data_IF_086986920247
#
_entry.id   IF_086986920247
#
_cell.length_a   1.000
_cell.length_b   1.000
_cell.length_c   1.000
_cell.angle_alpha   90.00
_cell.angle_beta   90.00
_cell.angle_gamma   90.00
#
_symmetry.space_group_name_H-M   'P 1'
#
loop_
_entity.id
_entity.type
_entity.pdbx_description
1 polymer ?
#
# COMPACT_ATOMS: atom_id res chain seq x y z
N UNK A 1 -1.20 -18.89 24.12
CA UNK A 1 -0.83 -17.92 22.54
C UNK A 1 -2.39 -17.65 22.96
N UNK A 2 -3.03 -16.25 22.36
CA UNK A 2 -4.34 -16.12 22.10
C UNK A 2 -4.64 -16.49 20.82
N UNK A 3 -5.89 -16.99 20.80
CA UNK A 3 -6.59 -17.82 19.28
C UNK A 3 -6.54 -16.72 18.35
N UNK A 4 -6.36 -16.15 17.41
CA UNK A 4 -6.52 -15.15 16.55
C UNK A 4 -7.92 -15.73 16.15
N UNK A 5 -8.68 -15.11 16.09
CA UNK A 5 -10.75 -15.33 15.18
C UNK A 5 -10.14 -15.11 13.65
N UNK A 6 -10.81 -16.01 13.40
CA UNK A 6 -10.47 -15.51 11.96
C UNK A 6 -11.66 -14.80 11.27
N UNK A 7 -11.16 -13.74 10.65
CA UNK A 7 -12.01 -12.46 10.03
C UNK A 7 -13.45 -12.59 9.25
N UNK A 8 -14.32 -12.42 9.32
CA UNK A 8 -15.57 -12.62 8.50
C UNK A 8 -15.66 -11.89 7.33
N UNK A 9 -14.88 -10.45 7.19
CA UNK A 9 -14.74 -9.86 5.57
C UNK A 9 -13.86 -9.27 5.98
N UNK A 10 -12.74 -8.68 4.53
CA UNK A 10 -11.34 -7.78 4.79
C UNK A 10 -11.86 -6.50 5.46
N UNK A 11 -11.68 -6.08 6.01
CA UNK A 11 -11.65 -4.26 6.54
C UNK A 11 -11.02 -3.33 5.44
N UNK A 12 -11.99 -2.89 4.99
CA UNK A 12 -11.33 -1.67 3.42
C UNK A 12 -11.66 -0.31 4.15
N UNK A 13 -10.88 0.58 4.30
CA UNK A 13 -10.74 1.58 4.74
C UNK A 13 -10.88 2.63 2.83
N UNK A 14 -12.06 2.81 2.90
CA UNK A 14 -11.92 3.69 1.40
C UNK A 14 -13.34 4.87 1.70
N UNK A 15 -13.37 5.87 1.36
CA UNK A 15 -14.14 7.10 0.99
C UNK A 15 -13.88 7.94 -0.03
N UNK A 16 -14.68 8.43 -0.65
CA UNK A 16 -14.91 8.75 -2.58
C UNK A 16 -14.27 10.32 -1.97
N UNK A 17 -13.59 11.23 -0.45
CA UNK A 17 -13.14 11.95 -0.69
C UNK A 17 -11.31 11.45 -0.92
N UNK A 18 -11.21 10.80 -0.97
CA UNK A 18 -9.99 10.13 -1.34
C UNK A 18 -9.57 10.42 -2.67
N UNK A 19 -10.52 10.18 -3.87
CA UNK A 19 -10.40 10.61 -4.47
C UNK A 19 -10.50 11.74 -5.77
N UNK A 20 -9.90 12.00 -6.71
CA UNK A 20 -9.39 13.37 -7.62
C UNK A 20 -9.05 13.16 -8.77
N UNK A 21 -9.92 14.21 -10.02
CA UNK A 21 -9.55 14.42 -11.53
C UNK A 21 -8.00 15.01 -10.90
N UNK A 22 -7.05 14.57 -11.58
CA UNK A 22 -5.35 15.22 -11.12
C UNK A 22 -5.30 15.91 -11.98
N UNK A 23 -5.86 15.80 -13.53
CA UNK A 23 -6.02 16.35 -14.78
C UNK A 23 -3.88 16.03 -14.80
N UNK A 24 -3.79 14.61 -15.24
CA UNK A 24 -2.67 14.16 -15.24
C UNK A 24 -2.59 12.88 -15.89
N UNK A 25 -1.35 12.33 -17.06
CA UNK A 25 -1.69 10.79 -17.37
C UNK A 25 -1.78 9.99 -16.29
N UNK A 26 -1.54 10.35 -14.75
CA UNK A 26 -1.27 9.02 -14.23
C UNK A 26 -2.72 9.06 -13.49
N UNK A 27 -3.60 7.85 -13.33
CA UNK A 27 -4.49 7.19 -12.81
C UNK A 27 -4.72 7.55 -11.38
N UNK A 28 -3.53 7.34 -10.79
CA UNK A 28 -3.39 6.86 -9.53
C UNK A 28 -4.59 8.02 -7.77
N UNK A 29 -5.08 9.32 -8.82
CA UNK A 29 -5.76 10.19 -8.05
C UNK A 29 -7.07 9.85 -7.98
N UNK A 30 -7.32 8.99 -9.45
CA UNK A 30 -9.52 8.39 -9.77
C UNK A 30 -9.19 7.32 -9.41
N UNK A 31 -7.85 6.22 -9.48
CA UNK A 31 -7.90 4.63 -9.29
C UNK A 31 -8.97 3.95 -8.37
N UNK A 32 -8.62 4.54 -7.03
CA UNK A 32 -9.15 4.35 -5.97
C UNK A 32 -10.63 3.79 -6.20
N UNK A 33 -11.57 5.03 -6.85
CA UNK A 33 -12.74 4.75 -7.05
C UNK A 33 -13.09 2.95 -8.00
N UNK A 34 -12.32 3.18 -9.21
CA UNK A 34 -12.76 2.58 -10.23
C UNK A 34 -12.17 1.12 -9.59
N UNK A 35 -11.29 0.59 -8.86
CA UNK A 35 -10.88 -0.44 -7.64
C UNK A 35 -12.18 -0.35 -6.90
N UNK A 36 -12.62 0.27 -6.00
CA UNK A 36 -13.59 -0.42 -5.26
C UNK A 36 -14.78 -0.40 -6.02
N UNK A 37 -15.37 0.08 -6.91
CA UNK A 37 -16.20 -0.19 -7.88
C UNK A 37 -16.41 -1.74 -8.48
N UNK A 38 -14.91 -1.85 -9.39
CA UNK A 38 -14.40 -3.28 -9.82
C UNK A 38 -14.90 -4.27 -8.41
N UNK A 39 -14.76 -3.77 -6.91
CA UNK A 39 -14.46 -4.81 -5.80
C UNK A 39 -15.67 -5.58 -5.31
N UNK A 40 -16.55 -4.13 -5.15
CA UNK A 40 -18.07 -4.41 -4.97
C UNK A 40 -18.39 -5.19 -6.48
N UNK A 41 -18.53 -5.20 -7.67
CA UNK A 41 -18.89 -5.87 -8.27
C UNK A 41 -18.86 -7.35 -8.52
N UNK A 42 -17.34 -7.78 -7.85
CA UNK A 42 -17.07 -8.92 -7.42
C UNK A 42 -18.18 -9.95 -5.73
N UNK A 43 -18.63 -9.28 -4.82
CA UNK A 43 -19.55 -9.50 -4.52
C UNK A 43 -18.59 -10.19 -3.27
N UNK A 44 -17.92 -10.53 -3.34
CA UNK A 44 -16.42 -10.49 -1.87
C UNK A 44 -16.86 -9.66 -0.80
N UNK A 45 -16.42 -10.57 0.67
CA UNK A 45 -16.44 -10.51 2.03
C UNK A 45 -15.91 -8.93 2.06
N UNK A 46 -16.52 -7.69 2.01
CA UNK A 46 -15.48 -7.10 2.62
C UNK A 46 -16.54 -5.90 3.38
N UNK A 47 -15.60 -5.75 4.27
CA UNK A 47 -16.52 -5.08 5.25
C UNK A 47 -16.02 -3.31 4.94
N UNK A 48 -16.68 -2.25 4.77
CA UNK A 48 -15.98 -0.69 4.42
C UNK A 48 -15.95 -0.12 5.66
N UNK A 49 -15.10 0.39 6.06
CA UNK A 49 -15.47 1.04 7.88
C UNK A 49 -14.96 2.29 7.44
N UNK A 50 -15.37 3.22 8.54
CA UNK A 50 -15.23 4.43 8.18
C UNK A 50 -14.18 5.09 9.19
N UNK A 51 -13.41 5.83 8.77
CA UNK A 51 -11.94 6.91 9.21
C UNK A 51 -12.18 8.61 9.09
N UNK A 52 -11.25 9.32 9.89
CA UNK A 52 -10.95 9.90 9.98
C UNK A 52 -9.38 10.83 9.05
N UNK A 53 -9.79 11.79 8.46
CA UNK A 53 -8.74 12.52 7.54
C UNK A 53 -7.24 12.92 8.64
N UNK A 54 -6.32 12.74 8.52
CA UNK A 54 -5.13 12.98 9.18
C UNK A 54 -5.01 14.68 8.90
N UNK A 55 -4.81 15.05 10.37
CA UNK A 55 -4.41 16.87 10.71
C UNK A 55 -3.31 16.41 9.93
N UNK A 56 -2.96 18.28 9.47
CA UNK A 56 -1.74 18.89 9.25
C UNK A 56 -0.31 18.49 10.01
N UNK A 57 -0.41 18.22 11.15
CA UNK A 57 0.22 17.72 12.36
C UNK A 57 1.26 16.71 12.25
N UNK A 58 0.20 15.63 12.08
CA UNK A 58 0.42 13.84 11.30
C UNK A 58 1.29 14.32 10.03
N UNK A 59 0.65 14.74 9.02
CA UNK A 59 1.75 14.61 8.24
C UNK A 59 3.07 15.12 7.95
N UNK A 60 3.02 16.49 8.87
CA UNK A 60 4.35 16.86 9.24
C UNK A 60 4.93 16.04 10.12
N UNK A 61 4.87 14.83 10.31
CA UNK A 61 5.50 13.78 11.14
C UNK A 61 6.44 13.45 10.24
N UNK A 62 6.52 13.39 8.94
CA UNK A 62 7.02 12.82 8.01
C UNK A 62 7.67 13.66 6.78
N UNK A 63 6.82 15.06 6.78
CA UNK A 63 7.18 16.20 6.31
C UNK A 63 7.71 17.54 6.51
N UNK A 64 8.30 18.25 5.75
CA UNK A 64 8.24 19.48 6.50
C UNK A 64 6.81 20.07 6.32
N UNK A 65 6.65 21.04 7.85
CA UNK A 65 5.98 21.94 7.69
C UNK A 65 5.20 22.67 6.74
N UNK A 66 6.36 23.38 6.14
CA UNK A 66 5.91 24.39 4.50
C UNK A 66 5.97 23.33 3.16
N UNK A 67 5.73 21.89 3.24
CA UNK A 67 5.35 21.32 2.32
C UNK A 67 4.33 21.08 2.37
N UNK A 68 3.90 20.58 3.57
CA UNK A 68 2.60 20.63 3.89
C UNK A 68 1.34 21.46 3.27
N UNK A 69 1.83 22.59 4.05
CA UNK A 69 0.85 23.87 4.53
C UNK A 69 1.30 24.41 3.01
N UNK A 70 2.08 24.66 2.34
CA UNK A 70 2.37 25.25 0.95
C UNK A 70 1.43 24.10 0.24
N UNK A 71 1.36 22.24 0.29
CA UNK A 71 0.01 21.84 -0.70
C UNK A 71 -1.08 22.21 -0.49
N UNK A 72 -1.22 21.97 0.91
CA UNK A 72 -2.56 21.99 1.43
C UNK A 72 -3.14 23.29 1.58
N UNK A 73 -2.72 24.33 1.14
CA UNK A 73 -3.20 26.10 0.79
C UNK A 73 -3.16 26.29 -1.38
N UNK A 74 -2.46 25.00 -1.89
CA UNK A 74 -2.32 25.28 -2.95
C UNK A 74 -1.37 26.18 -3.83
N UNK A 75 -0.42 26.19 -3.07
CA UNK A 75 0.65 27.30 -3.18
C UNK A 75 2.14 26.30 -3.97
N UNK A 76 2.21 25.09 -3.25
CA UNK A 76 3.27 24.76 -3.51
C UNK A 76 2.29 22.74 -4.79
N UNK A 77 3.62 22.70 -5.77
CA UNK A 77 3.27 21.79 -6.71
C UNK A 77 2.89 19.86 -5.94
N UNK A 78 1.95 19.90 -6.25
CA UNK A 78 1.61 18.07 -5.75
C UNK A 78 2.42 17.22 -6.50
N UNK A 79 2.10 15.70 -6.66
CA UNK A 79 2.68 14.59 -6.87
C UNK A 79 2.66 15.09 -9.28
N UNK A 80 1.35 15.21 -9.11
CA UNK A 80 0.82 15.56 -10.23
C UNK A 80 1.10 16.81 -11.18
N UNK A 81 1.79 17.93 -10.26
CA UNK A 81 2.93 18.63 -10.93
C UNK A 81 1.69 20.01 -11.21
N UNK A 82 0.93 19.88 -10.30
CA UNK A 82 -0.14 21.06 -10.41
C UNK A 82 -0.35 21.71 -9.28
N UNK A 83 -1.22 22.53 -8.69
CA UNK A 83 -1.64 23.15 -7.55
C UNK A 83 -3.06 22.61 -7.41
N UNK A 84 -3.63 21.96 -8.22
CA UNK A 84 -5.33 21.62 -8.09
C UNK A 84 -5.59 21.23 -6.35
N UNK A 85 -6.63 21.85 -5.98
CA UNK A 85 -7.19 22.21 -4.75
C UNK A 85 -7.71 20.78 -4.61
N UNK A 86 -8.47 20.05 -5.73
CA UNK A 86 -9.23 18.68 -5.51
C UNK A 86 -8.35 17.99 -5.04
N UNK A 87 -7.14 17.72 -5.59
CA UNK A 87 -5.78 16.90 -5.39
C UNK A 87 -5.45 16.53 -3.46
N UNK A 88 -5.22 18.15 -3.57
CA UNK A 88 -4.72 18.96 -2.04
C UNK A 88 -6.24 18.43 -1.07
N UNK A 89 -7.07 18.52 -0.97
CA UNK A 89 -8.20 17.89 -0.37
C UNK A 89 -7.98 16.64 -0.01
N UNK A 90 -7.48 15.22 -0.95
CA UNK A 90 -7.95 13.63 -0.88
C UNK A 90 -6.80 13.57 -0.13
N UNK A 91 -5.28 14.75 0.13
CA UNK A 91 -4.46 13.93 0.71
C UNK A 91 -4.20 13.37 1.94
N UNK A 92 -4.93 14.31 3.08
CA UNK A 92 -5.21 14.21 4.55
C UNK A 92 -6.22 12.57 4.65
N UNK A 93 -6.94 12.22 3.89
CA UNK A 93 -8.16 11.19 3.52
C UNK A 93 -7.17 9.55 3.34
N UNK A 94 -6.43 9.89 1.63
CA UNK A 94 -5.44 9.13 1.66
C UNK A 94 -5.22 8.19 2.83
N UNK A 95 -4.12 9.59 2.89
CA UNK A 95 -2.97 8.83 4.50
C UNK A 95 -3.59 8.83 5.38
N UNK A 96 -5.12 9.34 5.90
CA UNK A 96 -5.76 8.17 6.92
C UNK A 96 -6.28 7.22 6.72
N UNK A 97 -6.78 6.43 5.78
CA UNK A 97 -6.84 5.49 4.97
C UNK A 97 -6.13 4.49 5.59
N UNK A 98 -4.92 5.37 5.07
CA UNK A 98 -3.31 4.24 5.32
C UNK A 98 -2.85 3.56 6.90
N UNK A 99 -3.34 5.05 7.56
CA UNK A 99 -3.06 4.82 8.83
C UNK A 99 -4.16 4.19 9.85
N UNK A 100 -5.41 4.32 9.07
CA UNK A 100 -6.37 3.36 9.72
C UNK A 100 -6.52 1.94 9.23
N UNK A 101 -5.99 1.63 8.28
CA UNK A 101 -5.67 0.03 7.93
C UNK A 101 -4.87 -0.46 8.95
N UNK A 102 -3.44 0.49 8.69
CA UNK A 102 -2.40 0.16 9.97
C UNK A 102 -3.07 -0.60 11.29
N UNK A 103 -3.86 0.09 11.70
CA UNK A 103 -3.96 0.19 13.07
C UNK A 103 -5.58 -0.79 13.17
N UNK A 104 -6.60 -1.29 12.21
CA UNK A 104 -7.10 -2.02 11.97
C UNK A 104 -6.01 -3.95 11.62
N UNK A 105 -5.25 -3.47 10.58
CA UNK A 105 -4.50 -5.13 10.97
C UNK A 105 -4.00 -5.31 12.47
N UNK A 106 -3.23 -4.48 12.97
CA UNK A 106 -2.62 -4.61 14.25
C UNK A 106 -3.81 -4.68 15.50
N UNK A 107 -4.91 -4.75 15.31
CA UNK A 107 -5.77 -4.63 16.15
C UNK A 107 -6.66 -6.02 16.00
N UNK A 108 -6.55 -6.50 14.74
CA UNK A 108 -7.16 -7.40 14.36
C UNK A 108 -6.16 -8.79 14.21
N UNK A 109 -4.73 -8.15 14.41
CA UNK A 109 -3.62 -9.11 14.31
C UNK A 109 -3.69 -9.95 12.51
N UNK A 110 -4.64 -9.57 11.61
CA UNK A 110 -4.14 -10.38 10.21
C UNK A 110 -4.12 -9.14 9.61
N UNK A 111 -5.18 -8.45 8.71
CA UNK A 111 -4.86 -7.66 8.08
C UNK A 111 -6.32 -6.89 7.36
N UNK A 112 -5.85 -5.66 7.38
CA UNK A 112 -6.33 -4.47 6.56
C UNK A 112 -5.67 -3.95 5.14
N UNK A 113 -7.02 -3.40 4.21
CA UNK A 113 -6.65 -2.67 2.90
C UNK A 113 -7.19 -1.07 3.02
N UNK A 114 -6.25 -0.27 2.34
CA UNK A 114 -6.02 0.87 2.12
C UNK A 114 -6.69 1.07 0.80
N UNK A 115 -7.34 1.25 -0.02
CA UNK A 115 -7.11 1.31 -1.57
C UNK A 115 -6.30 2.98 -1.85
N UNK A 116 -5.27 2.89 -1.79
CA UNK A 116 -4.60 4.48 -1.91
C UNK A 116 -3.28 3.99 -2.94
N UNK A 117 -3.17 4.75 -3.93
CA UNK A 117 -1.94 5.00 -5.09
C UNK A 117 -0.88 6.02 -4.66
N UNK A 118 0.03 5.20 -4.99
CA UNK A 118 1.26 6.51 -4.89
C UNK A 118 1.94 6.49 -3.40
N UNK A 119 2.55 7.42 -2.57
CA UNK A 119 3.40 7.50 -1.57
C UNK A 119 4.75 7.24 -1.62
N UNK A 120 5.03 6.26 -2.26
CA UNK A 120 6.62 5.68 -1.76
C UNK A 120 7.81 7.25 -2.88
N UNK A 121 7.52 7.76 -3.34
CA UNK A 121 8.08 8.97 -4.21
C UNK A 121 8.34 10.03 -3.59
N UNK A 122 7.30 10.51 -2.81
CA UNK A 122 7.24 12.09 -1.83
C UNK A 122 8.46 12.09 -0.97
N UNK A 123 9.43 12.79 -1.05
CA UNK A 123 10.05 12.73 -0.13
C UNK A 123 10.01 13.92 0.96
N UNK A 124 11.10 14.26 1.75
CA UNK A 124 10.83 15.05 3.11
C UNK A 124 10.10 16.41 2.80
N UNK A 125 10.72 16.84 1.45
CA UNK A 125 10.03 18.60 1.35
C UNK A 125 9.60 18.46 0.27
N UNK A 126 9.48 17.63 -0.73
CA UNK A 126 8.85 17.96 -1.95
C UNK A 126 8.16 16.38 -2.60
N UNK A 127 7.18 16.91 -3.65
CA UNK A 127 6.70 15.71 -4.22
C UNK A 127 7.17 15.19 -5.42
N UNK A 128 7.25 13.99 -5.54
CA UNK A 128 7.76 13.37 -6.67
C UNK A 128 6.93 11.69 -7.30
N UNK A 129 7.26 11.81 -8.50
CA UNK A 129 6.55 10.46 -9.10
C UNK A 129 4.92 9.93 -8.55
N UNK A 130 4.37 11.07 -9.08
CA UNK A 130 2.71 11.20 -8.95
C UNK A 130 2.42 10.55 -7.37
N UNK A 131 3.36 11.20 -6.42
CA UNK A 131 3.15 10.86 -5.35
C UNK A 131 3.50 12.55 -4.12
N UNK A 132 2.30 12.75 -3.42
CA UNK A 132 2.85 13.86 -2.78
C UNK A 132 2.95 13.60 -1.52
N UNK A 133 2.55 13.35 -0.76
CA UNK A 133 2.89 12.66 0.96
C UNK A 133 2.84 11.36 0.65
N UNK A 134 4.02 10.90 1.76
CA UNK A 134 4.23 9.34 2.08
C UNK A 134 3.49 9.00 3.00
N UNK A 135 2.68 8.28 2.56
CA UNK A 135 1.36 8.07 3.60
C UNK A 135 1.87 6.48 4.27
N UNK A 136 3.08 6.20 3.99
CA UNK A 136 3.76 4.69 4.36
C UNK A 136 4.09 5.35 5.97
N UNK A 137 5.36 6.56 5.14
CA UNK A 137 5.79 6.95 6.64
C UNK A 137 5.43 7.25 7.96
N UNK A 138 4.20 8.37 6.83
CA UNK A 138 3.23 9.17 7.79
C UNK A 138 2.92 8.14 9.05
N UNK A 139 1.83 7.30 8.23
CA UNK A 139 0.93 5.73 9.29
C UNK A 139 2.17 5.16 10.11
N UNK A 140 3.57 4.85 9.71
CA UNK A 140 4.54 4.41 10.65
C UNK A 140 5.00 5.29 11.60
N UNK A 141 5.54 6.41 11.02
CA UNK A 141 5.49 7.54 12.19
C UNK A 141 4.36 7.59 13.72
N UNK A 142 2.77 7.92 13.14
CA UNK A 142 2.09 7.70 14.21
C UNK A 142 1.95 6.69 15.01
N UNK A 143 2.27 5.78 14.39
CA UNK A 143 1.91 4.23 15.24
C UNK A 143 2.93 3.96 16.06
N UNK A 144 4.45 4.65 15.54
CA UNK A 144 5.53 4.89 16.70
C UNK A 144 5.40 6.17 17.55
N UNK A 145 4.51 7.08 17.45
CA UNK A 145 4.52 7.66 18.45
C UNK A 145 3.53 7.47 19.38
N UNK A 146 2.24 6.66 19.08
CA UNK A 146 1.29 6.27 20.02
C UNK A 146 2.02 5.32 20.44
N UNK A 147 2.92 4.26 20.65
CA UNK A 147 3.61 3.70 21.48
C UNK A 147 2.96 2.48 20.99
N UNK A 148 1.91 2.19 19.98
CA UNK A 148 1.06 0.86 19.41
C UNK A 148 2.58 -0.17 18.90
N UNK A 149 3.53 0.46 18.70
CA UNK A 149 4.38 -0.60 17.89
C UNK A 149 5.88 0.07 17.91
N UNK A 150 6.78 -0.42 18.30
CA UNK A 150 7.95 -0.51 18.17
C UNK A 150 8.94 -0.46 17.04
N UNK A 151 8.79 -1.17 15.99
CA UNK A 151 9.14 -1.66 14.63
C UNK A 151 8.31 -1.40 13.91
N UNK A 152 8.16 -1.15 12.70
CA UNK A 152 7.12 -0.95 11.41
C UNK A 152 7.90 -1.94 10.31
N UNK A 153 7.68 -2.68 9.34
CA UNK A 153 8.03 -2.67 8.13
C UNK A 153 7.21 -1.96 6.89
N UNK A 154 8.06 -1.64 5.67
CA UNK A 154 7.18 -1.75 4.66
C UNK A 154 8.35 -2.52 3.70
N UNK A 155 7.19 -3.13 3.00
CA UNK A 155 7.96 -4.17 1.98
C UNK A 155 6.78 -3.06 0.93
N UNK A 156 7.69 -2.75 -0.12
CA UNK A 156 7.29 -1.49 -1.43
C UNK A 156 7.33 -2.66 -2.90
N UNK A 157 6.65 -3.36 -2.94
CA UNK A 157 6.32 -4.24 -4.25
C UNK A 157 6.30 -3.90 -5.65
N UNK A 158 6.56 -1.76 -5.35
CA UNK A 158 6.00 -1.47 -7.36
C UNK A 158 7.36 -1.52 -7.92
N UNK A 159 7.19 -1.39 -9.24
CA UNK A 159 8.47 -1.38 -10.18
C UNK A 159 9.11 -0.74 -9.70
N UNK A 160 8.88 0.80 -9.44
CA UNK A 160 10.12 2.28 -9.09
C UNK A 160 10.17 2.20 -7.83
N UNK A 161 11.56 2.56 -7.73
CA UNK A 161 12.45 2.29 -6.50
C UNK A 161 11.81 3.15 -5.17
N UNK A 162 11.30 3.09 -4.44
CA UNK A 162 10.74 4.02 -3.16
C UNK A 162 11.98 5.06 -2.67
N UNK A 163 12.48 5.41 -3.23
CA UNK A 163 13.35 6.75 -3.17
C UNK A 163 13.08 7.44 -2.49
N UNK A 164 11.40 8.11 -2.34
CA UNK A 164 11.00 9.00 -1.22
C UNK A 164 11.25 8.21 0.50
N UNK A 165 10.47 7.13 -0.14
CA UNK A 165 10.56 6.51 1.78
C UNK A 165 11.84 6.12 1.83
N UNK A 166 12.66 5.84 1.24
CA UNK A 166 14.44 5.51 1.72
C UNK A 166 14.39 6.85 2.13
N UNK A 167 14.65 7.91 1.27
CA UNK A 167 15.09 9.31 2.08
C UNK A 167 14.73 9.56 3.09
N UNK A 168 13.13 10.04 2.93
CA UNK A 168 13.14 10.25 4.72
C UNK A 168 13.10 9.64 6.09
N UNK A 169 13.11 7.86 5.56
CA UNK A 169 13.65 7.20 6.54
C UNK A 169 15.40 7.63 6.85
N UNK A 170 16.07 7.93 5.90
CA UNK A 170 17.44 8.21 6.36
C UNK A 170 17.29 9.38 6.85
N UNK A 171 16.86 10.64 6.31
CA UNK A 171 16.34 12.13 6.87
C UNK A 171 16.00 12.78 8.17
N UNK A 172 15.16 11.36 8.93
CA UNK A 172 14.60 11.84 9.95
C UNK A 172 15.24 10.33 10.88
N UNK A 173 16.43 9.82 10.68
CA UNK A 173 17.18 9.06 11.38
C UNK A 173 16.32 7.61 12.22
N UNK A 174 15.39 7.04 10.94
CA UNK A 174 13.98 5.58 11.42
C UNK A 174 14.98 4.66 11.06
N UNK A 175 15.70 4.52 10.88
CA UNK A 175 16.20 2.55 10.84
C UNK A 175 16.43 2.11 11.46
N UNK A 176 16.56 2.37 12.88
CA UNK A 176 16.26 1.53 14.36
C UNK A 176 14.68 0.72 14.15
N UNK A 177 13.28 1.75 14.07
CA UNK A 177 12.13 1.75 14.02
C UNK A 177 11.63 1.50 12.66
N UNK A 178 12.11 1.56 11.73
CA UNK A 178 11.29 1.50 10.26
C UNK A 178 12.32 0.58 9.64
N UNK A 179 11.57 -0.77 9.43
CA UNK A 179 12.49 -1.50 8.13
C UNK A 179 11.95 -1.41 6.98
N UNK A 180 12.57 -1.27 5.65
CA UNK A 180 11.85 -0.91 4.08
C UNK A 180 12.83 -1.91 3.26
N UNK A 181 12.12 -2.40 2.68
CA UNK A 181 12.39 -3.34 1.67
C UNK A 181 11.63 -2.49 0.54
N UNK A 182 12.58 -2.56 -0.86
CA UNK A 182 11.43 -1.94 -2.08
C UNK A 182 12.20 -2.71 -2.86
N UNK A 183 11.26 -3.68 -3.74
CA UNK A 183 11.91 -4.35 -4.97
C UNK A 183 12.43 -3.53 -6.40
N UNK A 184 11.65 -3.03 -6.59
CA UNK A 184 11.53 -1.56 -7.69
C UNK A 184 13.82 -0.94 -7.59
N UNK A 185 14.34 -1.04 -6.65
CA UNK A 185 15.48 -0.88 -6.43
C UNK A 185 16.45 -2.30 -7.81
N UNK A 186 16.30 -3.40 -7.54
CA UNK A 186 17.04 -4.66 -7.57
C UNK A 186 16.47 -5.24 -9.15
N UNK A 187 14.90 -5.75 -8.69
CA UNK A 187 14.49 -6.29 -10.11
C UNK A 187 13.58 -4.88 -10.72
N UNK A 188 14.23 -5.01 -12.13
CA UNK A 188 13.95 -3.95 -13.44
C UNK A 188 13.09 -5.09 -14.30
N UNK A 189 13.91 -6.12 -15.04
CA UNK A 189 13.78 -7.08 -15.84
C UNK A 189 12.74 -8.12 -16.16
N UNK A 190 12.34 -8.62 -17.00
CA UNK A 190 11.42 -9.67 -17.15
C UNK A 190 12.75 -11.28 -16.83
N UNK A 191 13.39 -10.86 -16.94
CA UNK A 191 14.55 -12.08 -16.86
C UNK A 191 14.67 -12.31 -15.45
N UNK A 192 14.36 -11.63 -14.27
CA UNK A 192 15.02 -11.59 -13.02
C UNK A 192 13.67 -12.03 -12.21
N UNK A 193 12.21 -11.92 -13.23
CA UNK A 193 10.93 -12.37 -12.38
C UNK A 193 11.17 -13.96 -11.23
N UNK A 194 11.66 -15.07 -11.93
CA UNK A 194 11.87 -16.16 -11.32
C UNK A 194 12.40 -15.80 -10.02
N UNK A 195 13.33 -15.40 -10.29
CA UNK A 195 14.73 -14.88 -9.32
C UNK A 195 14.24 -13.95 -7.83
N UNK A 196 13.07 -13.01 -8.33
CA UNK A 196 12.32 -12.32 -6.99
C UNK A 196 11.62 -13.12 -6.68
N UNK A 197 10.71 -13.74 -7.42
CA UNK A 197 9.81 -14.82 -6.77
C UNK A 197 10.30 -16.04 -5.49
N UNK A 198 11.49 -16.24 -5.81
CA UNK A 198 12.18 -17.98 -5.20
C UNK A 198 12.73 -16.86 -4.04
N UNK A 199 13.53 -15.11 -4.36
CA UNK A 199 13.57 -14.43 -3.23
C UNK A 199 12.75 -13.73 -1.91
N UNK A 200 11.25 -13.45 -2.24
CA UNK A 200 10.48 -13.26 -1.65
C UNK A 200 9.96 -13.57 -0.65
N UNK A 201 9.96 -14.81 -0.24
CA UNK A 201 9.78 -15.67 0.92
C UNK A 201 10.75 -15.00 1.96
N UNK A 202 11.89 -15.06 1.59
CA UNK A 202 13.06 -14.22 2.39
C UNK A 202 13.06 -13.30 2.83
N UNK A 203 12.61 -12.31 1.53
CA UNK A 203 12.81 -10.79 1.68
C UNK A 203 11.50 -10.47 2.91
N UNK A 204 10.29 -11.39 3.20
CA UNK A 204 9.20 -10.80 3.58
C UNK A 204 9.57 -12.01 5.35
N UNK A 205 10.36 -12.72 5.46
CA UNK A 205 10.61 -13.37 6.52
C UNK A 205 11.73 -12.37 7.47
N UNK A 206 12.37 -11.56 6.43
CA UNK A 206 13.53 -10.42 6.70
C UNK A 206 12.75 -9.10 7.54
N UNK A 207 11.25 -9.21 7.62
CA UNK A 207 10.45 -8.01 8.74
C UNK A 207 10.14 -9.00 10.07
N UNK A 208 11.09 -10.10 10.62
CA UNK A 208 10.71 -11.00 11.85
C UNK A 208 11.01 -9.94 12.50
N UNK A 209 9.95 -9.46 13.62
CA UNK A 209 10.48 -8.71 14.75
C UNK A 209 9.39 -7.48 14.59
N UNK A 210 9.17 -6.96 13.68
CA UNK A 210 8.25 -6.29 12.70
C UNK A 210 6.77 -6.50 13.63
N UNK A 211 6.03 -5.27 14.37
CA UNK A 211 4.78 -5.37 14.64
C UNK A 211 3.72 -5.68 13.92
N UNK A 212 3.88 -4.71 12.97
CA UNK A 212 2.78 -4.70 11.75
C UNK A 212 3.67 -4.17 10.09
N UNK A 213 3.32 -4.89 9.22
CA UNK A 213 4.20 -4.51 7.71
C UNK A 213 2.86 -3.81 6.74
N UNK A 214 3.38 -2.89 6.57
CA UNK A 214 2.83 -1.79 5.10
C UNK A 214 3.24 -2.06 3.90
N UNK A 215 2.31 -2.88 3.14
CA UNK A 215 2.61 -3.56 2.16
C UNK A 215 2.05 -2.96 0.42
N UNK A 216 2.92 -2.42 0.40
CA UNK A 216 2.24 -1.78 -1.41
C UNK A 216 2.63 -2.85 -2.45
N UNK A 217 1.42 -2.76 -2.55
CA UNK A 217 0.95 -4.21 -3.75
C UNK A 217 0.94 -2.85 -5.73
N UNK A 218 1.78 -2.72 -5.62
CA UNK A 218 2.09 -2.15 -6.90
C UNK A 218 1.74 -3.11 -8.14
N UNK A 219 0.82 -2.56 -9.07
CA UNK A 219 0.44 -3.40 -10.50
C UNK A 219 1.32 -2.79 -11.40
N UNK A 220 1.65 -1.93 -11.42
CA UNK A 220 3.21 -1.41 -12.28
C UNK A 220 4.33 -2.60 -12.54
N UNK A 221 4.84 -2.85 -12.06
CA UNK A 221 5.43 -4.84 -12.06
C UNK A 221 5.07 -5.43 -13.74
N UNK A 222 3.74 -5.04 -13.99
CA UNK A 222 3.12 -5.85 -15.01
C UNK A 222 4.11 -5.47 -16.19
N UNK A 223 4.14 -6.56 -17.09
CA UNK A 223 4.96 -6.54 -18.50
C UNK A 223 4.62 -5.67 -19.28
N UNK A 224 3.16 -5.51 -19.37
CA UNK A 224 2.49 -4.45 -20.30
C UNK A 224 2.04 -3.15 -19.39
N UNK A 225 2.86 -2.76 -18.74
CA UNK A 225 2.84 -1.47 -18.13
C UNK A 225 3.34 -0.55 -18.61
N UNK A 226 3.02 1.08 -19.13
CA UNK A 226 3.68 1.84 -19.88
C UNK A 226 4.93 2.31 -19.36
N UNK A 227 5.22 2.25 -18.12
CA UNK A 227 6.21 2.61 -17.29
C UNK A 227 6.99 1.50 -16.98
N UNK A 228 7.17 0.61 -17.50
CA UNK A 228 7.79 -0.30 -17.32
C UNK A 228 7.40 -1.52 -16.03
N UNK A 229 8.06 -2.49 -16.90
CA UNK A 229 7.47 -3.53 -15.66
C UNK A 229 8.17 -5.15 -15.93
N UNK A 230 8.29 -6.40 -15.55
CA UNK A 230 8.85 -7.67 -15.75
C UNK A 230 7.97 -8.97 -14.89
N UNK A 231 7.01 -8.56 -14.56
CA UNK A 231 5.96 -9.70 -13.91
C UNK A 231 4.50 -10.09 -15.01
N UNK A 232 4.75 -10.98 -15.16
CA UNK A 232 3.29 -11.59 -15.82
C UNK A 232 1.39 -11.39 -14.66
N UNK A 233 0.82 -11.51 -15.12
CA UNK A 233 -0.48 -11.75 -14.37
C UNK A 233 -0.06 -12.78 -13.50
N UNK A 234 0.16 -13.84 -13.82
CA UNK A 234 0.16 -15.08 -12.98
C UNK A 234 1.54 -14.83 -11.75
N UNK A 235 2.37 -14.39 -12.10
CA UNK A 235 3.66 -14.13 -11.49
C UNK A 235 3.28 -12.56 -10.26
N UNK A 236 2.43 -11.69 -10.41
CA UNK A 236 2.17 -10.63 -9.53
C UNK A 236 0.67 -11.30 -8.65
N UNK A 237 0.02 -12.70 -9.13
CA UNK A 237 -0.94 -13.42 -8.49
C UNK A 237 -0.22 -13.91 -7.38
N UNK A 238 0.94 -14.44 -7.86
CA UNK A 238 2.02 -15.25 -7.16
C UNK A 238 2.34 -14.58 -6.03
N UNK A 239 3.53 -13.10 -6.21
CA UNK A 239 3.74 -12.24 -5.30
C UNK A 239 2.85 -12.02 -4.59
N UNK A 240 1.59 -11.83 -4.40
CA UNK A 240 0.96 -11.14 -3.69
C UNK A 240 0.23 -12.08 -2.48
N UNK A 241 0.03 -13.69 -3.48
CA UNK A 241 0.08 -15.10 -2.28
C UNK A 241 1.02 -15.04 -1.40
N UNK A 242 1.95 -14.99 -2.13
CA UNK A 242 3.49 -15.29 -1.24
C UNK A 242 3.90 -14.39 0.02
N UNK A 243 3.10 -13.18 -0.39
CA UNK A 243 3.45 -12.06 0.61
C UNK A 243 2.71 -12.07 1.95
N UNK A 244 1.31 -12.89 1.14
CA UNK A 244 -0.18 -12.73 2.43
C UNK A 244 0.43 -13.99 3.47
N UNK A 245 0.64 -15.22 2.98
CA UNK A 245 1.14 -16.59 3.38
C UNK A 245 1.75 -16.39 3.83
N UNK A 246 3.14 -15.51 4.29
CA UNK A 246 4.53 -15.73 4.65
C UNK A 246 3.85 -14.80 5.65
N UNK A 247 2.94 -13.04 5.73
CA UNK A 247 3.36 -12.79 6.79
C UNK A 247 1.86 -13.21 7.92
N UNK A 248 1.11 -14.54 7.33
CA UNK A 248 0.43 -15.09 8.23
C UNK A 248 1.11 -16.12 9.04
N UNK A 249 2.19 -16.67 8.13
CA UNK A 249 3.01 -17.87 8.88
C UNK A 249 3.43 -16.80 9.74
N UNK A 250 4.17 -15.94 9.75
CA UNK A 250 4.88 -15.34 10.36
C UNK A 250 4.22 -14.85 11.51
N UNK A 251 3.01 -14.37 11.51
CA UNK A 251 1.99 -14.31 12.26
C UNK A 251 2.27 -12.72 12.51
N UNK A 252 2.44 -12.52 11.38
CA UNK A 252 2.54 -10.54 11.33
C UNK A 252 1.62 -9.55 11.01
N UNK A 253 0.93 -8.78 11.40
CA UNK A 253 -0.42 -8.19 10.98
C UNK A 253 0.20 -7.18 9.49
N UNK A 254 -0.63 -7.49 8.49
CA UNK A 254 -0.56 -6.48 7.20
C UNK A 254 -1.56 -5.59 7.11
N UNK A 255 -1.46 -4.61 6.48
CA UNK A 255 -1.56 -3.56 6.01
C UNK A 255 -1.36 -3.18 4.65
N UNK A 256 -2.36 -3.11 3.70
CA UNK A 256 -2.03 -3.21 2.25
C UNK A 256 -2.67 -2.07 1.97
N UNK A 257 -1.58 -1.32 0.49
CA UNK A 257 -2.25 -0.28 -0.33
C UNK A 257 -1.76 -0.92 -1.83
N UNK A 258 -2.91 -0.12 -2.71
CA UNK A 258 -2.59 0.09 -4.11
C UNK A 258 -1.22 0.46 -4.13
N UNK A 259 -0.93 0.43 -5.63
CA UNK A 259 0.44 1.76 -5.81
C UNK A 259 0.80 1.96 -7.56
N UNK A 260 1.91 2.07 -7.83
CA UNK A 260 1.57 2.57 -9.59
C UNK A 260 0.68 1.56 -9.73
N UNK A 261 0.32 1.54 -11.79
CA UNK A 261 -0.41 0.84 -12.83
C UNK A 261 -1.33 2.07 -13.41
N UNK A 262 -0.99 1.59 -14.73
CA UNK A 262 -0.68 2.90 -15.76
C UNK A 262 -1.70 2.21 -16.83
N UNK A 263 -1.87 0.64 -17.26
CA UNK A 263 -2.18 0.40 -18.21
C UNK A 263 -3.03 1.13 -19.18
N UNK A 264 -3.72 0.85 -19.84
CA UNK A 264 -4.78 1.15 -20.57
C UNK A 264 -5.20 0.42 -21.87
N UNK A 265 -6.75 -0.51 -21.33
CA UNK A 265 -7.83 0.30 -20.54
C UNK A 265 -7.27 0.18 -19.07
N UNK A 266 -7.58 1.10 -18.58
CA UNK A 266 -7.71 0.78 -17.17
C UNK A 266 -8.39 -0.30 -16.56
N UNK A 267 -8.88 -1.16 -17.15
CA UNK A 267 -9.32 -2.89 -16.36
C UNK A 267 -8.32 -3.69 -16.47
N UNK A 268 -7.36 -3.52 -17.08
CA UNK A 268 -6.17 -4.51 -16.73
C UNK A 268 -5.46 -4.25 -15.38
N UNK A 269 -5.91 -2.85 -14.81
CA UNK A 269 -4.85 -2.62 -13.85
C UNK A 269 -5.98 -2.95 -12.76
N UNK A 270 -7.49 -2.73 -12.83
CA UNK A 270 -8.58 -3.25 -11.89
C UNK A 270 -8.43 -5.14 -12.00
N UNK A 271 -7.89 -5.42 -13.53
CA UNK A 271 -8.07 -7.01 -13.06
C UNK A 271 -6.73 -7.06 -12.24
N UNK A 272 -5.83 -6.61 -12.08
CA UNK A 272 -4.38 -7.16 -11.67
C UNK A 272 -5.21 -6.54 -9.69
N UNK A 273 -5.55 -5.82 -9.24
CA UNK A 273 -5.97 -5.34 -7.88
C UNK A 273 -7.31 -6.03 -7.67
N UNK A 274 -7.49 -6.87 -8.54
CA UNK A 274 -8.83 -8.12 -8.31
C UNK A 274 -8.32 -9.25 -7.41
N UNK A 275 -7.12 -9.49 -8.41
CA UNK A 275 -6.31 -11.09 -7.99
C UNK A 275 -5.72 -10.97 -6.85
N UNK A 276 -5.35 -9.40 -6.37
CA UNK A 276 -4.66 -9.25 -5.13
C UNK A 276 -5.47 -9.15 -3.77
N UNK A 277 -6.71 -8.56 -4.13
CA UNK A 277 -7.98 -8.79 -3.44
C UNK A 277 -8.11 -10.25 -3.05
N UNK A 278 -8.35 -11.01 -3.76
CA UNK A 278 -8.58 -12.45 -3.71
C UNK A 278 -7.98 -13.40 -3.32
N UNK A 279 -6.62 -13.04 -3.64
CA UNK A 279 -5.23 -13.24 -2.74
C UNK A 279 -5.39 -13.42 -1.06
N UNK A 280 -5.40 -11.89 -0.53
CA UNK A 280 -6.27 -11.90 0.71
C UNK A 280 -7.39 -12.50 1.12
N UNK A 281 -8.42 -12.73 0.46
CA UNK A 281 -9.30 -13.25 1.21
C UNK A 281 -8.90 -14.65 1.29
N UNK A 282 -8.83 -15.44 -0.04
CA UNK A 282 -8.23 -17.05 0.29
C UNK A 282 -7.28 -17.06 1.52
N UNK A 283 -6.16 -15.95 1.91
CA UNK A 283 -5.25 -16.55 2.99
C UNK A 283 -6.24 -15.96 4.25
N UNK A 284 -6.86 -14.57 4.44
CA UNK A 284 -7.41 -14.55 5.98
C UNK A 284 -8.74 -14.73 6.25
N UNK A 285 -9.68 -15.15 5.33
CA UNK A 285 -10.70 -15.46 5.54
C UNK A 285 -10.86 -17.25 5.26
N UNK A 286 -11.35 -17.41 6.50
CA UNK A 286 -11.68 -19.21 6.71
C UNK A 286 -12.47 -20.07 5.49
N UNK A 287 -11.30 -20.18 4.72
CA UNK A 287 -12.30 -21.04 3.43
C UNK A 287 -12.86 -22.64 4.48
N UNK A 288 -14.02 -22.92 4.45
CA UNK A 288 -14.39 -24.74 5.56
C UNK A 288 -12.84 -25.24 4.79
N UNK A 289 -12.43 -25.53 5.75
CA UNK A 289 -11.56 -26.86 5.31
C UNK A 289 -12.95 -27.77 4.67
N UNK A 290 -12.59 -27.79 3.19
CA UNK A 290 -13.21 -29.40 2.64
C UNK A 290 -12.50 -30.55 3.35
N UNK A 291 -13.04 -31.02 4.28
CA UNK A 291 -12.76 -31.91 4.88
C UNK A 291 -13.20 -33.12 4.23
N UNK A 292 -12.29 -33.86 3.62
CA UNK A 292 -12.77 -35.10 2.69
C UNK A 292 -12.88 -34.71 1.26
N UNK A 293 -11.91 -34.95 0.58
CA UNK A 293 -11.90 -35.90 -0.90
C UNK A 293 -10.54 -36.13 -1.50
N UNK A 294 -9.50 -36.49 -1.14
CA UNK A 294 -8.18 -37.22 -1.52
C UNK A 294 -8.47 -38.77 -2.06
N UNK A 295 -8.84 -39.27 -2.61
CA UNK A 295 -8.72 -41.15 -3.20
C UNK A 295 -7.40 -41.43 -2.68
#
# INVERSE_FOLDING_TARGET
>A
MQTVSPLAAIPVFYDARMVADAQSYSPSAGKPREVVESWKALRLPLAFESFSPLPRGALATAHTRSFVDGVLEGRTKNGFGNCLMAVANTLPWTSGAMLAAAREALANRLVAVAPVSGFHHARHDHAAGYCTFNGLIVAARVLLAERRVTRVGILDCDMHYGDGTEQIIRHLGLSASIKHITVGRDFVRPAQAEQFLRELPEMVADFQGCDVILYQAGADPHVDDPLGGWLTNTQLAQRDRTVFEHCKWLGIPVAWNLAGGYQTPLRRVLDIHDATLQACIEIYLDQPQQAGLYP
#
